data_IF_408708720770
#
_entry.id   IF_408708720770
#
_cell.length_a   1.000
_cell.length_b   1.000
_cell.length_c   1.000
_cell.angle_alpha   90.00
_cell.angle_beta   90.00
_cell.angle_gamma   90.00
#
_symmetry.space_group_name_H-M   'P 1'
#
loop_
_entity.id
_entity.type
_entity.pdbx_description
1 polymer ?
#
# COMPACT_ATOMS: atom_id res chain seq x y z
N UNK A 1 3.04 4.24 -17.64
CA UNK A 1 3.72 3.11 -16.85
C UNK A 1 2.66 1.88 -16.75
N UNK A 2 2.95 0.74 -17.36
CA UNK A 2 1.90 -0.43 -17.70
C UNK A 2 2.01 -1.10 -16.03
N UNK A 3 1.12 -1.98 -15.60
CA UNK A 3 1.04 -2.61 -14.54
C UNK A 3 2.30 -3.99 -14.96
N UNK A 4 2.73 -3.97 -13.41
CA UNK A 4 4.18 -4.71 -13.40
C UNK A 4 4.15 -6.59 -13.73
N UNK A 5 4.47 -7.15 -14.67
CA UNK A 5 4.42 -8.33 -14.47
C UNK A 5 4.78 -8.82 -13.22
N UNK A 6 4.60 -9.77 -12.65
CA UNK A 6 5.07 -10.54 -11.82
C UNK A 6 5.41 -12.30 -11.61
N UNK A 7 6.94 -12.59 -11.40
CA UNK A 7 7.46 -13.77 -11.59
C UNK A 7 6.92 -14.66 -10.31
N UNK A 8 6.22 -15.14 -10.52
CA UNK A 8 5.79 -16.06 -9.04
C UNK A 8 7.22 -17.12 -8.56
N UNK A 9 6.80 -17.53 -9.95
CA UNK A 9 7.34 -18.91 -10.08
C UNK A 9 9.38 -18.59 -9.62
N UNK A 10 9.81 -17.10 -9.65
CA UNK A 10 11.21 -17.22 -9.32
C UNK A 10 10.72 -16.76 -8.14
N UNK A 11 10.16 -16.65 -7.33
CA UNK A 11 9.65 -15.86 -6.44
C UNK A 11 9.80 -16.99 -5.37
N UNK A 12 9.17 -17.78 -5.95
CA UNK A 12 8.85 -19.28 -5.08
C UNK A 12 10.99 -19.96 -5.26
N UNK A 13 11.52 -19.69 -6.09
CA UNK A 13 12.53 -20.40 -6.37
C UNK A 13 13.69 -20.02 -5.30
N UNK A 14 13.43 -18.36 -5.00
CA UNK A 14 14.27 -17.85 -4.08
C UNK A 14 13.99 -17.98 -2.95
N UNK A 15 12.80 -17.82 -2.16
CA UNK A 15 11.92 -18.85 -1.17
C UNK A 15 12.60 -20.09 -0.78
N UNK A 16 12.76 -20.98 -2.03
CA UNK A 16 13.41 -22.44 -1.62
C UNK A 16 14.68 -22.52 -1.51
N UNK A 17 15.62 -21.14 -2.15
CA UNK A 17 16.90 -20.94 -1.53
C UNK A 17 17.52 -20.26 -0.83
N UNK A 18 16.88 -19.84 0.17
CA UNK A 18 17.10 -18.60 1.31
C UNK A 18 16.25 -19.11 2.18
N UNK A 19 16.94 -18.86 3.21
CA UNK A 19 16.13 -18.66 4.80
C UNK A 19 15.87 -18.14 5.40
N UNK A 20 15.80 -17.00 4.65
CA UNK A 20 15.59 -15.90 5.21
C UNK A 20 14.42 -14.82 5.00
N UNK A 21 13.78 -14.11 5.55
CA UNK A 21 12.35 -13.29 5.15
C UNK A 21 12.68 -12.84 4.06
N UNK A 22 11.71 -12.32 3.20
CA UNK A 22 11.70 -11.65 1.32
C UNK A 22 11.00 -10.12 1.94
N UNK A 23 11.24 -9.31 1.34
CA UNK A 23 10.76 -8.24 1.28
C UNK A 23 10.39 -7.27 0.08
N UNK A 24 9.24 -7.04 0.17
CA UNK A 24 8.97 -6.42 -1.47
C UNK A 24 9.23 -4.78 -1.26
N UNK A 25 9.96 -4.34 -2.15
CA UNK A 25 9.71 -3.10 -2.97
C UNK A 25 9.31 -2.68 -3.40
N UNK A 26 9.07 -0.99 -4.08
CA UNK A 26 8.22 -0.81 -5.22
C UNK A 26 7.24 -1.44 -5.60
N UNK A 27 6.18 -2.17 -4.89
CA UNK A 27 5.05 -2.64 -5.10
C UNK A 27 3.96 -1.44 -5.46
N UNK A 28 4.24 -0.09 -5.91
CA UNK A 28 2.85 0.95 -6.06
C UNK A 28 2.60 0.55 -7.46
N UNK A 29 1.48 0.45 -7.87
CA UNK A 29 0.32 0.00 -8.63
C UNK A 29 0.51 -1.45 -9.11
N UNK A 30 0.39 -2.16 -8.00
CA UNK A 30 -0.05 -3.28 -7.71
C UNK A 30 -1.41 -3.75 -7.29
N UNK A 31 -2.36 -4.55 -7.54
CA UNK A 31 -3.85 -4.87 -7.11
C UNK A 31 -3.71 -5.43 -5.64
N UNK A 32 -4.76 -5.58 -5.21
CA UNK A 32 -5.20 -6.35 -3.84
C UNK A 32 -4.44 -7.65 -4.15
N UNK A 33 -5.10 -8.49 -4.98
CA UNK A 33 -4.87 -9.88 -5.89
C UNK A 33 -3.53 -9.90 -5.89
N UNK A 34 -2.59 -8.99 -6.83
CA UNK A 34 -1.16 -9.14 -6.53
C UNK A 34 -0.77 -8.98 -5.13
N UNK A 35 -0.87 -8.12 -4.06
CA UNK A 35 -0.49 -8.60 -2.83
C UNK A 35 -0.53 -9.76 -2.33
N UNK A 36 -2.03 -10.36 -2.06
CA UNK A 36 -2.57 -11.00 -1.42
C UNK A 36 -1.40 -12.61 -1.98
N UNK A 37 -1.50 -12.78 -3.42
CA UNK A 37 -0.52 -13.70 -3.96
C UNK A 37 0.82 -13.18 -3.62
N UNK A 38 1.44 -12.54 -3.35
CA UNK A 38 2.64 -12.30 -2.96
C UNK A 38 2.46 -12.72 -1.84
N UNK A 39 2.09 -12.16 -1.07
CA UNK A 39 2.28 -12.98 0.42
C UNK A 39 2.18 -14.42 0.53
N UNK A 40 1.00 -15.02 0.08
CA UNK A 40 1.22 -16.77 -0.54
C UNK A 40 2.19 -16.93 -0.89
N UNK A 41 3.08 -16.18 -1.82
CA UNK A 41 4.22 -17.16 -2.24
C UNK A 41 5.51 -16.89 -1.39
N UNK A 42 5.12 -16.17 -0.39
CA UNK A 42 6.25 -16.11 0.53
C UNK A 42 7.18 -14.38 0.90
N UNK A 43 6.09 -13.49 0.61
CA UNK A 43 6.77 -11.91 0.86
C UNK A 43 6.08 -11.77 2.46
N UNK A 44 7.47 -11.63 2.68
CA UNK A 44 7.29 -11.17 4.69
C UNK A 44 6.91 -9.88 5.03
N UNK A 45 7.51 -9.18 4.45
CA UNK A 45 7.41 -7.82 4.42
C UNK A 45 7.28 -6.71 3.10
N UNK A 46 6.27 -5.88 3.13
CA UNK A 46 6.41 -5.04 2.14
C UNK A 46 6.00 -3.55 2.44
N UNK A 47 6.78 -3.09 1.80
CA UNK A 47 7.19 -1.38 1.97
C UNK A 47 6.28 -0.82 0.89
N UNK A 48 5.13 -0.04 1.64
CA UNK A 48 3.94 0.67 1.33
C UNK A 48 3.72 1.73 1.74
N UNK A 49 4.46 3.06 0.68
CA UNK A 49 3.94 4.41 1.14
C UNK A 49 3.65 5.20 -0.17
N UNK A 50 3.94 5.01 -1.52
CA UNK A 50 3.02 5.83 -2.44
C UNK A 50 1.86 6.35 -2.67
N UNK A 51 1.21 4.82 -3.16
CA UNK A 51 -0.52 5.09 -2.85
C UNK A 51 -0.84 5.55 -1.50
N UNK A 52 -0.36 5.71 -0.23
CA UNK A 52 -0.68 5.91 0.75
C UNK A 52 -0.83 7.61 0.65
N UNK A 53 0.17 8.02 0.19
CA UNK A 53 0.57 9.46 -0.05
C UNK A 53 -0.30 10.40 -1.10
N UNK A 54 -0.53 9.49 -2.11
CA UNK A 54 -1.22 9.87 -3.24
C UNK A 54 -2.88 9.72 -2.86
N UNK A 55 -3.12 9.21 -2.28
CA UNK A 55 -4.87 9.33 -1.48
C UNK A 55 -4.61 10.21 -0.66
N UNK A 56 -3.73 10.85 -0.16
CA UNK A 56 -4.05 12.13 1.38
C UNK A 56 -3.85 13.26 0.11
N UNK A 57 -2.89 13.36 -0.65
CA UNK A 57 -2.97 14.49 -1.27
C UNK A 57 -4.51 15.00 -2.28
N UNK A 58 -4.98 13.67 -2.99
CA UNK A 58 -6.24 13.28 -3.68
C UNK A 58 -7.09 14.09 -2.96
N UNK A 59 -7.18 13.47 -1.68
CA UNK A 59 -8.59 14.04 -0.55
C UNK A 59 -8.51 15.41 -0.35
N UNK A 60 -7.07 15.92 -0.01
CA UNK A 60 -6.68 17.42 0.25
C UNK A 60 -7.18 18.47 -0.94
N UNK A 61 -7.25 17.66 -1.97
CA UNK A 61 -7.40 18.19 -3.39
C UNK A 61 -8.97 18.27 -3.58
N UNK A 62 -9.81 17.23 -3.50
CA UNK A 62 -11.00 17.63 -2.86
C UNK A 62 -12.08 18.09 -2.09
N UNK A 63 -11.48 18.07 -0.77
CA UNK A 63 -11.75 18.81 -0.20
C UNK A 63 -11.51 19.96 -0.09
N UNK A 64 -10.39 20.87 -0.56
CA UNK A 64 -10.11 22.55 -0.90
C UNK A 64 -10.74 22.67 -2.13
N UNK A 65 -11.38 21.91 -3.07
CA UNK A 65 -12.41 22.05 -4.50
C UNK A 65 -13.84 22.09 -3.49
N UNK A 66 -14.25 21.79 -2.76
CA UNK A 66 -15.80 21.32 -2.06
C UNK A 66 -15.82 22.69 -1.34
N UNK A 67 -15.09 22.80 -0.54
CA UNK A 67 -14.85 23.82 0.99
C UNK A 67 -14.48 24.90 0.59
N UNK A 68 -15.26 25.86 0.65
CA UNK A 68 -15.18 27.36 0.86
C UNK A 68 -14.26 28.32 1.34
N UNK A 69 -14.08 28.15 2.36
CA UNK A 69 -13.46 28.04 3.63
C UNK A 69 -13.02 26.97 4.83
N UNK A 70 -11.85 26.99 5.33
CA UNK A 70 -11.28 26.29 5.65
C UNK A 70 -10.00 26.47 6.34
N UNK A 71 -9.34 25.80 7.49
CA UNK A 71 -8.66 26.43 8.56
C UNK A 71 -7.05 24.81 8.11
N UNK A 72 -6.03 25.53 7.98
CA UNK A 72 -4.97 23.87 8.82
C UNK A 72 -5.15 22.80 8.59
N UNK A 73 -5.94 22.96 10.37
CA UNK A 73 -6.07 21.79 11.16
C UNK A 73 -7.07 20.91 10.03
N UNK A 74 -7.69 21.31 9.33
CA UNK A 74 -9.32 20.66 8.26
C UNK A 74 -8.24 20.06 7.55
N UNK A 75 -7.16 20.70 6.74
CA UNK A 75 -6.18 19.64 5.92
C UNK A 75 -5.57 18.76 6.06
N UNK A 76 -4.58 18.62 7.57
CA UNK A 76 -4.08 17.90 8.03
C UNK A 76 -4.89 16.84 8.29
N UNK A 77 -6.19 17.19 9.14
CA UNK A 77 -7.33 15.78 9.15
C UNK A 77 -7.68 15.09 7.91
N UNK A 78 -7.69 15.96 7.05
CA UNK A 78 -8.30 15.47 6.02
C UNK A 78 -7.19 14.38 5.35
N UNK A 79 -6.04 14.95 5.16
CA UNK A 79 -5.11 14.04 4.77
C UNK A 79 -4.85 12.79 6.05
N UNK A 80 -4.89 13.14 6.95
CA UNK A 80 -4.82 11.78 7.92
C UNK A 80 -6.07 10.54 7.90
N UNK A 81 -7.10 11.24 7.50
CA UNK A 81 -8.35 10.04 7.70
C UNK A 81 -8.24 9.47 6.47
N UNK A 82 -7.72 9.91 5.45
CA UNK A 82 -7.41 9.28 3.71
C UNK A 82 -6.36 8.07 4.02
N UNK A 83 -5.31 8.68 4.38
CA UNK A 83 -3.93 7.65 4.63
C UNK A 83 -4.60 6.91 5.46
N UNK A 84 -4.83 7.27 6.83
CA UNK A 84 -5.51 6.13 8.02
C UNK A 84 -6.02 5.14 6.96
N UNK A 85 -7.22 5.13 6.16
CA UNK A 85 -8.35 4.17 5.37
C UNK A 85 -7.60 3.55 4.16
N UNK A 86 -6.06 4.11 4.07
CA UNK A 86 -5.44 2.88 2.80
C UNK A 86 -4.69 2.25 3.76
N UNK A 87 -4.02 2.84 4.71
CA UNK A 87 -3.22 2.01 5.38
C UNK A 87 -3.94 0.65 6.12
N UNK A 88 -5.05 1.13 6.40
CA UNK A 88 -5.96 -0.18 7.37
C UNK A 88 -6.56 -1.21 6.19
N UNK A 89 -6.79 -0.67 4.92
CA UNK A 89 -7.08 -1.63 4.06
C UNK A 89 -6.00 -2.15 3.70
N UNK A 90 -4.96 -2.16 3.54
CA UNK A 90 -3.79 -2.84 3.14
C UNK A 90 -3.76 -3.27 4.38
N UNK A 91 -3.29 -3.51 5.89
CA UNK A 91 -3.23 -4.44 6.79
C UNK A 91 -4.18 -5.43 6.78
N UNK A 92 -5.54 -5.52 5.98
CA UNK A 92 -6.34 -6.57 5.66
C UNK A 92 -5.86 -7.14 4.82
N UNK A 93 -5.59 -6.62 3.16
CA UNK A 93 -4.97 -6.74 1.88
C UNK A 93 -4.03 -7.97 2.34
N UNK A 94 -2.61 -7.44 3.32
CA UNK A 94 -1.22 -8.43 3.36
C UNK A 94 -1.73 -9.38 4.43
N UNK A 95 -2.90 -9.84 5.34
CA UNK A 95 -3.14 -10.18 6.32
C UNK A 95 -2.38 -9.72 7.54
N UNK A 96 -1.84 -8.83 7.84
CA UNK A 96 -0.89 -8.49 9.03
C UNK A 96 -2.52 -8.60 10.26
N UNK A 97 -1.79 -9.33 11.14
CA UNK A 97 -2.06 -9.68 12.51
C UNK A 97 -0.99 -9.10 13.46
N UNK A 98 -2.31 -8.66 14.77
CA UNK A 98 -1.31 -8.11 15.76
C UNK A 98 -0.50 -9.82 16.56
N UNK A 99 0.49 -9.21 17.17
CA UNK A 99 1.21 -10.49 17.96
C UNK A 99 0.56 -10.60 19.43
#
# INVERSE_FOLDING_TARGET
KGTPHIDYDRLDAIKKAIPVPIVLHGGSGLTDTDYIKLVEHGINKINFFTAMTLAGADAVKEFAAATRKFQGTDVVNTLYQAEKAVVKHHIGVFGTQSI
#
